data_IF_800293108017
#
_entry.id   IF_800293108017
#
_cell.length_a   1.000
_cell.length_b   1.000
_cell.length_c   1.000
_cell.angle_alpha   90.00
_cell.angle_beta   90.00
_cell.angle_gamma   90.00
#
_symmetry.space_group_name_H-M   'P 1'
#
loop_
_entity.id
_entity.type
_entity.pdbx_description
1 polymer ?
#
# COMPACT_ATOMS: atom_id res chain seq x y z
N UNK A 1 7.47 15.16 20.19
CA UNK A 1 8.62 13.63 20.35
C UNK A 1 9.30 13.60 20.51
N UNK A 2 10.05 12.55 21.36
CA UNK A 2 11.49 12.10 21.46
C UNK A 2 11.78 11.48 20.18
N UNK A 3 13.00 11.86 19.48
CA UNK A 3 13.74 11.43 18.35
C UNK A 3 13.83 10.02 18.20
N UNK A 4 14.58 9.66 19.06
CA UNK A 4 14.75 8.49 19.25
C UNK A 4 13.85 7.15 20.03
N UNK A 5 12.60 7.23 20.22
CA UNK A 5 11.33 6.39 20.38
C UNK A 5 11.04 5.10 20.00
N UNK A 6 11.09 5.14 18.54
CA UNK A 6 10.86 4.09 17.64
C UNK A 6 11.69 3.64 16.56
N UNK A 7 12.93 2.84 16.77
CA UNK A 7 13.63 1.87 15.81
C UNK A 7 12.95 0.93 15.37
N UNK A 8 13.44 0.63 13.98
CA UNK A 8 13.13 0.09 13.12
C UNK A 8 12.84 -1.71 13.90
N UNK A 9 13.66 -2.62 14.19
CA UNK A 9 13.71 -3.26 14.78
C UNK A 9 12.48 -3.61 15.94
N UNK A 10 12.65 -2.56 16.46
CA UNK A 10 11.44 -2.71 17.84
C UNK A 10 9.89 -2.41 16.83
N UNK A 11 9.96 -1.51 16.17
CA UNK A 11 8.20 -1.75 15.16
C UNK A 11 8.14 -2.80 14.33
N UNK A 12 9.19 -3.20 13.45
CA UNK A 12 9.19 -4.48 12.95
C UNK A 12 9.12 -5.56 13.86
N UNK A 13 9.33 -5.77 15.09
CA UNK A 13 8.71 -6.72 16.08
C UNK A 13 7.62 -6.77 16.46
N UNK A 14 6.99 -5.42 17.13
CA UNK A 14 5.39 -5.07 17.38
C UNK A 14 4.42 -5.19 16.50
N UNK A 15 4.82 -4.86 14.98
CA UNK A 15 4.15 -4.70 14.26
C UNK A 15 4.89 -5.49 12.71
N UNK A 16 4.27 -6.76 12.65
CA UNK A 16 5.67 -7.76 11.84
C UNK A 16 5.10 -7.75 10.37
N UNK A 17 3.72 -7.13 9.88
CA UNK A 17 3.36 -7.48 9.33
C UNK A 17 3.44 -6.04 8.14
N UNK A 18 3.62 -6.18 6.58
CA UNK A 18 3.58 -4.89 5.78
C UNK A 18 4.41 -4.51 6.30
N UNK A 19 5.85 -4.49 5.82
CA UNK A 19 7.26 -3.97 6.06
C UNK A 19 7.37 -2.52 4.73
N UNK A 20 6.67 -2.27 4.19
CA UNK A 20 6.39 -1.49 3.25
C UNK A 20 7.10 -0.35 3.65
N UNK A 21 8.23 0.46 3.19
CA UNK A 21 9.08 1.48 3.05
C UNK A 21 8.86 2.22 1.60
N UNK A 22 9.62 3.67 1.65
CA UNK A 22 9.85 4.74 0.92
C UNK A 22 11.04 4.64 0.26
N UNK A 23 11.09 4.44 -0.93
CA UNK A 23 12.55 4.86 -1.34
C UNK A 23 12.56 6.06 -2.13
N UNK A 24 11.50 6.73 -2.20
CA UNK A 24 11.86 8.14 -2.71
C UNK A 24 10.55 8.83 -3.33
N UNK A 25 10.07 10.14 -3.14
CA UNK A 25 8.90 11.29 -3.67
C UNK A 25 9.57 11.30 -4.86
N UNK A 26 9.13 10.54 -6.08
CA UNK A 26 9.48 11.35 -7.43
C UNK A 26 8.28 11.97 -8.06
N UNK A 27 8.88 12.98 -9.28
CA UNK A 27 7.78 13.24 -10.30
C UNK A 27 8.20 13.04 -11.69
N UNK A 28 7.14 12.34 -12.27
CA UNK A 28 7.73 11.75 -13.49
C UNK A 28 8.45 12.38 -14.34
N UNK A 29 9.07 11.86 -15.69
CA UNK A 29 10.20 12.76 -16.16
C UNK A 29 9.61 13.56 -17.59
N UNK A 30 8.28 12.77 -17.66
CA UNK A 30 7.67 12.98 -18.71
C UNK A 30 6.15 13.97 -18.76
N UNK A 31 6.16 14.61 -17.20
CA UNK A 31 5.50 15.57 -17.02
C UNK A 31 5.72 16.92 -17.78
N UNK A 32 4.66 17.58 -19.28
CA UNK A 32 5.07 18.58 -19.43
C UNK A 32 4.69 19.77 -18.54
N UNK A 33 4.06 20.03 -17.56
CA UNK A 33 3.47 21.07 -16.50
C UNK A 33 4.30 20.98 -15.41
N UNK A 34 4.11 22.12 -14.53
CA UNK A 34 4.56 22.30 -13.03
C UNK A 34 4.09 21.45 -12.08
N UNK A 35 5.06 20.48 -11.44
CA UNK A 35 4.74 19.39 -10.32
C UNK A 35 5.54 19.62 -8.84
N UNK A 36 4.60 19.89 -7.94
CA UNK A 36 5.27 19.70 -6.87
C UNK A 36 4.79 18.60 -5.84
N UNK A 37 5.74 17.90 -5.35
CA UNK A 37 5.31 17.11 -3.76
C UNK A 37 5.73 17.56 -2.84
N UNK A 38 5.03 18.32 -2.39
CA UNK A 38 4.97 19.46 -0.77
C UNK A 38 5.32 18.17 0.19
N UNK A 39 6.42 19.16 1.35
CA UNK A 39 6.25 18.13 2.55
C UNK A 39 5.16 17.80 3.45
N UNK A 40 4.15 18.44 3.14
CA UNK A 40 2.85 17.68 3.74
C UNK A 40 1.98 16.94 2.97
N UNK A 41 2.34 16.59 1.41
CA UNK A 41 1.99 15.48 0.63
C UNK A 41 2.79 14.30 1.17
N UNK A 42 3.71 14.38 1.54
CA UNK A 42 5.04 13.39 1.97
C UNK A 42 4.22 12.60 3.38
N UNK A 43 3.89 13.54 3.95
CA UNK A 43 3.75 13.50 5.33
C UNK A 43 2.44 12.73 5.13
N UNK A 44 1.62 13.03 4.40
CA UNK A 44 0.04 12.47 4.07
C UNK A 44 0.05 10.93 3.76
N UNK A 45 1.32 10.92 2.52
CA UNK A 45 1.45 9.47 2.27
C UNK A 45 2.14 8.49 3.56
N UNK A 46 2.94 8.92 4.33
CA UNK A 46 3.61 8.27 5.07
C UNK A 46 2.71 8.53 6.18
N UNK A 47 1.38 8.55 6.50
CA UNK A 47 -0.07 8.41 7.29
C UNK A 47 -0.19 7.78 6.85
N UNK A 48 -1.04 7.72 5.84
CA UNK A 48 -1.25 6.64 5.03
C UNK A 48 -1.06 5.01 4.71
N UNK A 49 0.46 5.06 4.77
CA UNK A 49 1.31 4.15 5.04
C UNK A 49 1.02 3.22 7.12
N UNK A 50 0.83 4.06 7.29
CA UNK A 50 0.79 3.66 8.79
C UNK A 50 -0.49 3.17 9.19
N UNK A 51 -1.23 4.02 8.29
CA UNK A 51 -2.84 3.42 8.42
C UNK A 51 -2.82 1.85 7.44
N UNK A 52 -2.45 2.19 6.89
CA UNK A 52 -2.23 0.53 5.77
C UNK A 52 -1.74 -0.96 6.84
N UNK A 53 -0.54 -0.47 7.20
CA UNK A 53 0.32 -1.27 8.18
C UNK A 53 -0.49 -1.22 9.83
N UNK A 54 -1.27 -0.62 10.17
CA UNK A 54 -1.79 -1.01 11.25
C UNK A 54 -3.50 -1.54 11.18
N UNK A 55 -4.13 -1.26 9.69
CA UNK A 55 -5.16 -2.46 9.39
C UNK A 55 -4.47 -3.76 9.18
N UNK A 56 -3.35 -4.34 8.42
CA UNK A 56 -2.81 -5.37 7.70
C UNK A 56 -2.74 -6.31 9.29
N UNK A 57 -1.71 -5.28 10.17
CA UNK A 57 -1.41 -6.29 11.76
C UNK A 57 -2.83 -5.99 12.56
N UNK A 58 -3.67 -5.64 12.31
CA UNK A 58 -5.26 -5.64 12.70
C UNK A 58 -5.64 -7.43 12.66
N UNK A 59 -6.18 -7.62 14.47
CA UNK A 59 -6.26 -9.02 14.40
C UNK A 59 -7.64 -9.31 13.23
N UNK A 60 -8.73 -7.91 12.39
CA UNK A 60 -9.65 -8.29 12.28
C UNK A 60 -9.52 -8.76 10.60
N UNK A 61 -7.93 -8.69 10.27
CA UNK A 61 -7.72 -8.34 8.55
C UNK A 61 -7.89 -9.82 8.13
N UNK A 62 -7.82 -11.08 8.53
CA UNK A 62 -7.44 -12.44 8.30
C UNK A 62 -9.04 -12.74 7.76
N UNK A 63 -10.24 -11.91 9.18
CA UNK A 63 -11.34 -12.31 9.42
C UNK A 63 -11.79 -11.71 7.92
N UNK A 64 -12.10 -10.44 7.49
CA UNK A 64 -12.26 -9.75 6.35
C UNK A 64 -12.06 -10.45 4.85
N UNK A 65 -10.79 -11.06 4.99
CA UNK A 65 -10.31 -11.55 3.78
C UNK A 65 -10.87 -12.38 3.89
N UNK A 66 -11.20 -13.67 4.81
CA UNK A 66 -12.04 -15.30 4.70
C UNK A 66 -13.65 -14.83 4.18
N UNK A 67 -14.12 -13.95 4.90
CA UNK A 67 -15.29 -13.07 4.57
C UNK A 67 -15.68 -12.91 2.76
N UNK A 68 -14.46 -12.35 2.31
CA UNK A 68 -14.67 -12.09 0.63
C UNK A 68 -14.10 -13.40 -0.28
N UNK A 69 -13.77 -14.56 0.69
CA UNK A 69 -13.34 -15.65 -0.36
C UNK A 69 -13.69 -15.95 -1.95
N UNK A 70 -14.90 -15.66 -2.02
CA UNK A 70 -15.59 -15.71 -3.18
C UNK A 70 -15.69 -14.79 -4.31
N UNK A 71 -14.93 -13.87 -3.95
CA UNK A 71 -14.10 -12.15 -4.45
C UNK A 71 -12.77 -12.69 -5.45
N UNK A 72 -12.31 -14.06 -4.59
CA UNK A 72 -10.79 -13.72 -4.39
C UNK A 72 -10.36 -14.66 -5.75
N UNK A 73 -10.98 -14.67 -6.45
CA UNK A 73 -10.35 -15.65 -7.77
C UNK A 73 -9.34 -14.76 -8.58
N UNK A 74 -8.44 -15.81 -9.29
CA UNK A 74 -7.34 -15.39 -10.36
C UNK A 74 -7.93 -14.82 -11.71
N UNK A 75 -7.62 -13.52 -11.69
CA UNK A 75 -7.79 -12.65 -12.81
C UNK A 75 -6.97 -13.37 -14.12
N UNK A 76 -5.77 -13.65 -14.22
CA UNK A 76 -4.63 -14.27 -15.09
C UNK A 76 -3.92 -15.66 -14.94
N UNK A 77 -3.68 -16.56 -15.25
CA UNK A 77 -2.83 -17.43 -15.51
C UNK A 77 -1.04 -16.60 -14.97
N UNK A 78 -1.39 -18.15 -14.43
CA UNK A 78 0.47 -17.34 -13.28
C UNK A 78 0.73 -18.38 -13.17
N UNK A 79 2.36 -18.99 -12.73
CA UNK A 79 2.86 -20.07 -12.24
C UNK A 79 4.21 -19.90 -11.98
N UNK A 80 4.82 -20.46 -11.04
CA UNK A 80 6.06 -20.95 -10.64
C UNK A 80 6.66 -22.17 -10.10
N UNK A 81 7.80 -22.44 -10.15
CA UNK A 81 7.78 -23.82 -9.84
C UNK A 81 7.01 -24.89 -10.14
N UNK A 82 6.58 -25.42 -9.16
CA UNK A 82 5.58 -26.58 -9.74
C UNK A 82 4.61 -26.03 -9.24
N UNK A 83 3.74 -25.01 -8.83
CA UNK A 83 2.50 -24.89 -8.81
C UNK A 83 1.90 -23.19 -9.43
N UNK A 84 0.87 -23.54 -10.37
CA UNK A 84 0.26 -23.02 -11.19
C UNK A 84 -1.46 -22.27 -10.91
N UNK A 85 -1.58 -21.43 -10.84
CA UNK A 85 -3.03 -20.63 -10.86
C UNK A 85 -3.44 -20.49 -12.27
N UNK A 86 -4.68 -20.70 -12.58
CA UNK A 86 -5.39 -20.41 -13.67
C UNK A 86 -6.20 -19.30 -13.40
N UNK A 87 -6.80 -18.60 -14.45
CA UNK A 87 -7.47 -18.09 -14.55
C UNK A 87 -9.25 -18.20 -14.22
N UNK A 88 -9.75 -17.70 -13.33
CA UNK A 88 -10.92 -18.48 -12.51
C UNK A 88 -10.74 -19.27 -11.50
N UNK A 89 -9.53 -19.66 -10.99
CA UNK A 89 -9.26 -20.63 -10.08
C UNK A 89 -9.41 -19.20 -8.55
N UNK A 90 -9.68 -19.87 -7.63
CA UNK A 90 -10.01 -19.22 -6.35
C UNK A 90 -8.82 -19.36 -5.60
N UNK A 91 -8.21 -18.13 -5.10
CA UNK A 91 -7.40 -17.94 -4.17
C UNK A 91 -7.65 -19.10 -2.51
N UNK A 92 -6.28 -19.21 -2.07
CA UNK A 92 -6.88 -19.38 -0.51
C UNK A 92 -6.77 -18.47 0.01
N UNK A 93 -7.95 -17.79 1.04
CA UNK A 93 -7.90 -16.49 1.45
C UNK A 93 -6.49 -16.54 2.74
N UNK A 94 -6.18 -17.95 3.41
CA UNK A 94 -5.23 -17.85 4.44
C UNK A 94 -3.76 -17.66 3.86
N UNK A 95 -3.65 -18.47 2.61
CA UNK A 95 -2.47 -17.77 1.90
C UNK A 95 -1.89 -16.72 1.16
N UNK A 96 -3.40 -15.83 0.76
CA UNK A 96 -3.29 -14.63 0.42
C UNK A 96 -2.80 -13.58 1.72
N UNK A 97 -3.89 -14.04 2.73
CA UNK A 97 -3.42 -13.19 3.85
C UNK A 97 -2.00 -13.13 4.68
N UNK A 98 -1.30 -14.38 4.15
CA UNK A 98 0.15 -14.50 4.34
C UNK A 98 1.14 -13.90 3.15
N UNK A 99 0.58 -14.12 1.95
CA UNK A 99 1.26 -13.53 0.61
C UNK A 99 1.47 -12.16 1.28
N UNK A 100 -0.02 -11.34 1.36
CA UNK A 100 -0.12 -9.64 1.85
C UNK A 100 1.30 -9.20 3.03
N UNK A 101 0.83 -9.66 4.04
CA UNK A 101 1.37 -9.75 5.48
C UNK A 101 2.87 -10.23 5.20
N UNK A 102 3.62 -10.53 4.17
CA UNK A 102 5.17 -10.93 4.21
C UNK A 102 5.63 -9.82 3.44
N UNK A 103 5.18 -8.79 2.95
CA UNK A 103 5.28 -7.48 1.97
C UNK A 103 6.20 -7.41 3.07
N UNK A 104 7.47 -6.79 2.21
CA UNK A 104 8.97 -5.85 2.87
C UNK A 104 9.77 -5.57 1.44
N UNK A 105 9.42 -4.21 1.44
CA UNK A 105 9.73 -3.63 0.04
C UNK A 105 9.78 -1.99 0.43
N UNK A 106 10.54 -1.27 -0.32
CA UNK A 106 10.62 0.24 -0.45
C UNK A 106 10.39 0.81 -1.96
N UNK A 107 9.24 1.66 -2.05
CA UNK A 107 8.45 2.19 -3.14
C UNK A 107 8.72 3.75 -3.16
N UNK A 108 8.85 3.86 -4.78
CA UNK A 108 8.86 4.70 -5.02
C UNK A 108 7.39 5.41 -5.27
N UNK A 109 6.92 6.46 -4.69
CA UNK A 109 5.72 7.60 -4.76
C UNK A 109 6.19 8.35 -5.78
N UNK A 110 5.70 7.74 -7.34
CA UNK A 110 5.51 9.15 -8.19
C UNK A 110 4.46 10.00 -8.29
N UNK A 111 4.17 11.12 -8.44
CA UNK A 111 3.79 12.22 -9.88
C UNK A 111 3.37 11.61 -10.76
N UNK A 112 2.02 11.69 -11.59
CA UNK A 112 2.31 11.37 -13.17
C UNK A 112 1.34 11.40 -13.58
N UNK A 113 0.82 11.68 -15.15
CA UNK A 113 -0.66 12.24 -15.28
C UNK A 113 -1.22 10.92 -15.83
N UNK A 114 -2.11 10.46 -14.97
CA UNK A 114 -3.26 9.51 -15.30
C UNK A 114 -4.34 9.32 -15.81
N UNK A 115 -5.18 10.81 -15.78
CA UNK A 115 -6.29 11.32 -16.23
C UNK A 115 -7.31 10.82 -14.69
N UNK A 116 -6.67 11.23 -13.94
CA UNK A 116 -7.48 10.76 -12.15
C UNK A 116 -7.37 9.61 -11.14
N UNK A 117 -6.22 8.47 -11.87
CA UNK A 117 -6.89 7.43 -10.54
C UNK A 117 -5.16 7.16 -10.52
N UNK A 118 -4.93 6.05 -9.73
CA UNK A 118 -3.93 5.34 -9.32
C UNK A 118 -3.36 4.71 -10.17
N UNK A 119 -2.15 4.19 -10.44
CA UNK A 119 -1.37 3.41 -11.33
C UNK A 119 -0.16 2.49 -10.06
N UNK A 120 -0.37 1.27 -10.22
CA UNK A 120 0.95 0.22 -10.01
C UNK A 120 1.32 -0.87 -10.94
N UNK A 121 2.57 -1.23 -11.09
CA UNK A 121 3.01 -1.96 -11.83
C UNK A 121 2.76 -2.99 -11.73
N UNK A 122 1.41 -3.87 -12.99
CA UNK A 122 1.44 -5.22 -12.58
C UNK A 122 2.82 -6.34 -12.84
N UNK A 123 2.94 -6.71 -11.10
CA UNK A 123 4.54 -7.21 -10.58
C UNK A 123 4.07 -8.58 -11.25
N UNK A 124 4.93 -9.50 -10.75
CA UNK A 124 4.98 -11.10 -10.59
C UNK A 124 3.90 -11.65 -9.89
N UNK A 125 3.25 -12.48 -10.39
CA UNK A 125 2.35 -12.77 -8.98
C UNK A 125 2.94 -13.90 -7.61
N UNK A 126 3.22 -12.67 -6.65
CA UNK A 126 3.80 -13.25 -4.99
C UNK A 126 3.04 -14.01 -4.80
N UNK A 127 1.67 -14.61 -5.47
CA UNK A 127 0.93 -15.98 -4.52
C UNK A 127 1.47 -17.14 -5.07
N UNK A 128 1.65 -17.30 -6.21
CA UNK A 128 2.26 -18.52 -6.81
C UNK A 128 3.61 -18.86 -7.02
N UNK A 129 4.76 -17.40 -6.55
CA UNK A 129 5.51 -17.61 -5.85
C UNK A 129 5.81 -18.57 -4.40
N UNK A 130 4.90 -17.80 -3.43
CA UNK A 130 5.09 -18.01 -2.67
C UNK A 130 4.07 -19.71 -2.34
N UNK A 131 3.91 -20.22 -2.92
CA UNK A 131 2.79 -21.42 -2.64
C UNK A 131 3.90 -22.22 -3.32
N UNK A 132 4.62 -21.63 -5.05
CA UNK A 132 5.78 -22.76 -5.11
C UNK A 132 6.93 -22.71 -4.57
N UNK A 133 6.90 -22.29 -3.18
CA UNK A 133 8.14 -22.24 -2.48
C UNK A 133 9.17 -21.22 -2.62
N UNK A 134 9.25 -20.53 -3.07
CA UNK A 134 10.32 -19.36 -3.23
C UNK A 134 10.39 -19.09 -1.79
N UNK A 135 11.80 -18.52 -1.50
CA UNK A 135 11.75 -17.90 -0.30
C UNK A 135 11.31 -16.65 0.14
N UNK A 136 10.70 -15.85 0.56
CA UNK A 136 9.72 -14.85 1.00
C UNK A 136 10.73 -13.12 0.70
N UNK A 137 11.86 -13.34 1.28
CA UNK A 137 12.45 -12.40 1.14
C UNK A 137 13.22 -12.12 -0.51
N UNK A 138 12.99 -12.99 -1.62
CA UNK A 138 13.68 -13.57 -2.85
C UNK A 138 12.22 -13.01 -4.11
N UNK A 139 11.35 -13.48 -3.40
CA UNK A 139 10.09 -12.95 -4.47
C UNK A 139 9.93 -11.46 -4.65
N UNK A 140 10.24 -11.30 -6.02
CA UNK A 140 10.02 -10.26 -6.86
C UNK A 140 8.85 -9.35 -6.54
N UNK A 141 8.81 -7.73 -6.53
CA UNK A 141 7.68 -6.98 -6.25
C UNK A 141 8.07 -5.93 -6.88
N UNK A 142 7.13 -5.64 -7.43
CA UNK A 142 8.01 -4.24 -8.48
C UNK A 142 7.49 -2.67 -7.69
N UNK A 143 8.61 -2.29 -8.24
CA UNK A 143 8.84 -0.96 -7.22
C UNK A 143 8.47 0.18 -6.62
N UNK A 144 7.27 0.77 -7.89
CA UNK A 144 7.02 1.91 -7.37
C UNK A 144 5.31 1.91 -7.65
N UNK A 145 4.45 2.95 -7.03
CA UNK A 145 3.27 3.30 -7.31
C UNK A 145 3.42 5.04 -7.73
N UNK A 146 2.31 5.12 -8.51
CA UNK A 146 1.81 6.19 -9.19
C UNK A 146 0.44 6.74 -8.80
N UNK A 147 0.64 8.14 -8.52
CA UNK A 147 -0.88 8.98 -8.76
C UNK A 147 -0.70 9.91 -9.39
N UNK A 148 -2.13 10.36 -10.00
CA UNK A 148 -2.25 11.74 -10.78
C UNK A 148 -1.27 12.97 -10.07
N UNK A 149 -1.05 14.20 -10.96
CA UNK A 149 -0.28 15.15 -10.61
C UNK A 149 -1.59 16.27 -10.04
N UNK A 150 -1.89 15.72 -8.79
CA UNK A 150 -3.17 16.71 -8.10
C UNK A 150 -2.38 16.82 -6.42
N UNK A 151 -3.21 17.89 -6.14
CA UNK A 151 -3.13 17.75 -4.93
C UNK A 151 -3.13 16.12 -3.64
N UNK A 152 -2.42 15.69 -3.54
CA UNK A 152 -3.08 14.08 -2.95
C UNK A 152 -3.81 14.26 -1.64
N UNK A 153 -3.36 15.64 -0.60
CA UNK A 153 -4.31 15.66 0.24
C UNK A 153 -6.00 16.11 0.53
N UNK A 154 -5.99 16.44 -0.82
CA UNK A 154 -7.35 17.08 -1.70
C UNK A 154 -8.32 15.62 -1.77
N UNK A 155 -7.40 14.60 -2.34
CA UNK A 155 -8.13 13.59 -3.10
C UNK A 155 -8.76 12.77 -1.58
N UNK A 156 -8.10 12.90 -0.53
CA UNK A 156 -8.92 13.01 0.86
C UNK A 156 -9.95 13.77 1.09
N UNK A 157 -10.50 14.36 0.10
CA UNK A 157 -11.54 15.72 -0.26
C UNK A 157 -11.87 16.31 1.18
N UNK A 158 -12.87 17.32 1.57
CA UNK A 158 -13.10 18.09 2.94
C UNK A 158 -13.64 16.70 3.94
N UNK A 159 -13.57 15.40 3.87
CA UNK A 159 -14.31 14.35 4.76
C UNK A 159 -13.32 13.99 5.33
N UNK A 160 -13.77 13.55 6.48
CA UNK A 160 -13.10 12.65 7.50
C UNK A 160 -12.52 11.40 6.75
N UNK A 161 -13.73 10.98 5.79
CA UNK A 161 -13.20 9.70 5.06
C UNK A 161 -11.86 9.43 4.11
N UNK A 162 -11.26 10.86 3.89
CA UNK A 162 -10.54 11.19 3.18
C UNK A 162 -8.95 9.94 2.95
N UNK A 163 -8.83 10.15 4.43
CA UNK A 163 -7.13 8.72 4.85
C UNK A 163 -7.59 7.48 4.41
N UNK A 164 -9.07 7.15 4.49
CA UNK A 164 -9.22 5.44 4.45
C UNK A 164 -9.19 5.41 3.17
N UNK A 165 -9.94 6.28 2.16
CA UNK A 165 -10.10 5.87 0.90
C UNK A 165 -9.08 6.01 0.21
N UNK A 166 -8.11 7.21 -0.01
CA UNK A 166 -6.39 7.09 -0.49
C UNK A 166 -5.42 6.00 0.54
N UNK A 167 -5.95 5.89 1.24
CA UNK A 167 -4.89 4.86 2.13
C UNK A 167 -5.06 3.49 1.48
N UNK A 168 -6.62 3.27 1.05
CA UNK A 168 -7.30 1.71 -0.11
C UNK A 168 -7.09 2.26 -0.97
N UNK A 169 -6.78 2.99 -2.18
CA UNK A 169 -6.30 3.59 -3.04
C UNK A 169 -4.51 3.02 -3.41
N UNK A 170 -4.10 3.16 -2.51
CA UNK A 170 -2.30 3.41 -2.02
C UNK A 170 -2.48 1.65 -1.98
N UNK A 171 -2.97 1.24 -1.57
CA UNK A 171 -3.43 -0.44 -1.31
C UNK A 171 -3.39 -1.18 -2.01
N UNK A 172 -4.50 -0.73 -3.24
CA UNK A 172 -4.93 -0.98 -4.11
C UNK A 172 -3.69 -1.77 -5.33
N UNK A 173 -2.76 -0.38 -5.40
CA UNK A 173 -2.05 -0.17 -6.38
C UNK A 173 -0.92 -1.09 -5.77
N UNK A 174 -0.44 -0.83 -4.02
CA UNK A 174 0.45 -1.75 -4.34
C UNK A 174 0.07 -3.50 -4.29
N UNK A 175 -1.49 -3.75 -4.27
CA UNK A 175 -2.01 -5.69 -4.59
C UNK A 175 -1.34 -5.64 -6.24
N UNK A 176 -1.05 -4.30 -6.93
CA UNK A 176 -0.56 -4.83 -8.61
C UNK A 176 0.82 -5.11 -8.80
N UNK A 177 1.33 -4.34 -7.69
CA UNK A 177 2.51 -4.42 -7.40
C UNK A 177 3.18 -5.75 -7.01
N UNK A 178 2.38 -6.27 -6.30
CA UNK A 178 2.71 -8.31 -6.20
C UNK A 178 1.78 -8.92 -6.87
N UNK A 179 1.75 -8.78 -8.05
CA UNK A 179 0.74 -9.52 -9.36
C UNK A 179 -0.82 -9.71 -9.60
N UNK A 180 -1.08 -9.47 -8.16
CA UNK A 180 -3.03 -9.40 -8.39
C UNK A 180 -3.56 -8.18 -9.32
N UNK A 181 -4.36 -8.85 -10.16
CA UNK A 181 -5.06 -8.11 -11.52
C UNK A 181 -6.57 -8.15 -11.14
N UNK A 182 -7.56 -7.00 -12.39
CA UNK A 182 -8.94 -6.79 -12.18
C UNK A 182 -8.97 -7.49 -13.46
N UNK A 183 -8.52 -8.17 -14.47
CA UNK A 183 -8.71 -7.84 -15.58
C UNK A 183 -10.05 -9.23 -15.29
N UNK A 184 -11.47 -8.62 -16.32
CA UNK A 184 -12.54 -9.93 -16.59
C UNK A 184 -13.38 -10.08 -14.99
N UNK A 185 -13.48 -11.36 -15.12
CA UNK A 185 -14.40 -11.56 -13.75
C UNK A 185 -14.53 -10.83 -12.22
N UNK A 186 -13.34 -11.47 -11.97
CA UNK A 186 -12.73 -11.01 -10.84
C UNK A 186 -11.59 -9.79 -10.64
N UNK A 187 -11.89 -9.34 -9.64
CA UNK A 187 -11.42 -7.90 -9.07
C UNK A 187 -10.65 -8.26 -7.82
N UNK A 188 -9.52 -9.03 -7.51
CA UNK A 188 -9.11 -8.95 -6.12
C UNK A 188 -8.35 -7.36 -5.79
N UNK A 189 -7.96 -6.65 -6.73
CA UNK A 189 -7.55 -5.35 -5.85
C UNK A 189 -8.28 -4.30 -5.19
N UNK A 190 -9.72 -4.64 -5.61
CA UNK A 190 -10.66 -3.86 -5.45
C UNK A 190 -11.39 -4.83 -4.17
N UNK A 191 -11.62 -5.96 -3.95
CA UNK A 191 -11.98 -6.10 -3.10
C UNK A 191 -10.96 -6.14 -1.54
N UNK A 192 -9.71 -6.22 -2.08
CA UNK A 192 -9.06 -6.04 -0.87
C UNK A 192 -8.30 -4.44 -0.53
N UNK A 193 -8.82 -3.44 -1.56
CA UNK A 193 -9.21 -2.06 -1.34
C UNK A 193 -10.45 -1.85 -0.32
N UNK A 194 -11.74 -2.27 -0.74
CA UNK A 194 -12.77 -2.17 0.29
C UNK A 194 -12.51 -2.66 1.79
N UNK A 195 -11.44 -4.35 1.64
CA UNK A 195 -11.22 -4.62 3.39
C UNK A 195 -10.67 -3.51 3.65
N UNK A 196 -9.54 -3.12 3.36
CA UNK A 196 -8.05 -2.44 3.91
C UNK A 196 -9.00 -0.81 4.12
N UNK A 197 -9.60 -0.25 3.16
CA UNK A 197 -10.95 0.99 3.76
C UNK A 197 -11.67 0.78 4.88
N UNK A 198 -12.35 0.00 5.01
CA UNK A 198 -13.40 -0.16 5.66
C UNK A 198 -12.36 -0.59 7.19
N UNK A 199 -12.03 -1.31 7.58
CA UNK A 199 -10.84 -1.17 8.41
C UNK A 199 -10.27 -0.28 9.12
N UNK A 200 -9.56 1.12 8.06
CA UNK A 200 -9.23 2.00 8.14
C UNK A 200 -9.95 3.10 8.61
N UNK A 201 -11.67 3.17 8.35
CA UNK A 201 -12.51 3.78 8.65
C UNK A 201 -13.05 3.03 10.38
N UNK A 202 -12.90 2.30 10.31
CA UNK A 202 -13.47 1.39 11.89
C UNK A 202 -12.37 2.06 12.97
N UNK A 203 -10.66 2.01 12.60
CA UNK A 203 -9.82 2.49 13.46
C UNK A 203 -9.88 4.27 13.47
N UNK A 204 -10.15 4.73 12.63
CA UNK A 204 -9.95 5.87 12.40
C UNK A 204 -11.58 6.54 13.56
N UNK A 205 -12.32 5.83 13.38
CA UNK A 205 -13.71 6.96 13.50
C UNK A 205 -14.91 5.73 14.23
N UNK A 206 -15.06 4.41 13.58
CA UNK A 206 -15.79 3.50 14.45
C UNK A 206 -14.93 2.93 15.89
N UNK A 207 -15.81 1.04 16.07
CA UNK A 207 -15.58 0.64 17.45
C UNK A 207 -14.08 0.42 17.16
N UNK A 208 -13.36 0.00 16.48
CA UNK A 208 -11.46 -0.24 16.30
C UNK A 208 -10.51 0.75 16.96
N UNK A 209 -11.23 2.48 16.85
CA UNK A 209 -10.69 3.65 17.27
C UNK A 209 -9.92 3.79 18.75
N UNK A 210 -10.02 3.24 20.13
CA UNK A 210 -10.03 3.11 21.15
C UNK A 210 -9.00 1.68 21.01
N UNK A 211 -8.44 0.56 20.17
CA UNK A 211 -8.28 -0.35 20.28
C UNK A 211 -6.82 -0.01 19.25
N UNK A 212 -6.87 0.33 18.60
CA UNK A 212 -5.67 0.31 17.48
C UNK A 212 -5.12 2.04 17.52
N UNK A 213 -5.74 3.23 18.47
CA UNK A 213 -5.12 4.78 18.54
C UNK A 213 -3.66 4.35 18.82
N UNK A 214 -3.44 3.68 19.53
CA UNK A 214 -1.82 3.65 20.08
C UNK A 214 -0.54 2.44 19.01
N UNK A 215 -0.78 1.93 18.34
CA UNK A 215 -0.51 1.59 16.89
C UNK A 215 -0.43 2.11 16.10
N UNK A 216 -1.43 3.22 16.06
CA UNK A 216 -1.40 3.81 14.80
C UNK A 216 -0.67 5.25 15.02
N UNK A 217 -0.48 5.72 16.35
CA UNK A 217 0.53 6.82 17.04
C UNK A 217 1.83 6.42 16.81
N UNK A 218 2.53 5.19 17.32
CA UNK A 218 3.78 4.67 17.13
C UNK A 218 4.03 4.49 15.71
N UNK A 219 3.37 3.97 14.79
CA UNK A 219 3.40 3.70 13.60
C UNK A 219 3.89 4.74 12.65
N UNK A 220 3.01 5.86 12.99
CA UNK A 220 2.57 7.25 12.21
C UNK A 220 4.03 8.15 13.01
N UNK A 221 4.35 7.98 14.21
CA UNK A 221 5.78 8.23 14.89
C UNK A 221 7.19 7.84 14.21
N UNK A 222 6.85 6.69 14.00
CA UNK A 222 7.92 5.72 13.02
C UNK A 222 8.20 5.90 11.81
N UNK A 223 6.82 6.41 11.13
CA UNK A 223 7.17 6.84 9.57
C UNK A 223 8.05 8.09 9.53
N UNK A 224 7.56 9.00 9.64
CA UNK A 224 7.91 10.33 10.17
C UNK A 224 9.09 10.68 10.62
N UNK A 225 10.20 9.38 11.45
CA UNK A 225 11.46 9.64 12.04
C UNK A 225 11.77 8.93 11.06
N UNK A 226 11.88 7.55 10.70
CA UNK A 226 12.55 6.95 9.65
C UNK A 226 13.05 7.41 8.09
N UNK A 227 11.81 8.55 7.60
CA UNK A 227 12.10 9.08 6.90
C UNK A 227 12.32 10.63 6.55
N UNK A 228 12.36 11.14 7.62
CA UNK A 228 12.60 12.61 8.23
C UNK A 228 13.67 13.08 6.77
N UNK A 229 14.37 12.43 6.74
CA UNK A 229 15.26 13.31 5.63
C UNK A 229 14.92 13.55 4.12
N UNK A 230 13.42 12.75 3.88
CA UNK A 230 12.42 12.64 2.83
C UNK A 230 11.72 14.01 2.95
N UNK A 231 11.18 14.54 4.20
CA UNK A 231 10.79 15.71 4.86
C UNK A 231 10.88 17.08 5.22
N UNK A 232 12.34 17.36 4.78
CA UNK A 232 12.47 18.36 4.68
C UNK A 232 12.72 19.60 3.69
N UNK A 233 12.77 18.92 2.42
CA UNK A 233 11.99 19.81 1.51
C UNK A 233 10.86 19.58 0.68
N UNK A 234 10.66 20.14 -0.26
CA UNK A 234 9.35 19.86 -1.47
C UNK A 234 10.50 19.34 -2.52
N UNK A 235 9.47 18.41 -3.57
CA UNK A 235 9.98 17.54 -4.24
C UNK A 235 9.78 18.43 -5.23
N UNK A 236 10.15 19.53 -6.44
CA UNK A 236 9.55 20.18 -7.48
C UNK A 236 10.06 19.92 -8.63
N UNK A 237 9.40 20.13 -9.77
CA UNK A 237 9.19 19.79 -11.26
C UNK A 237 9.18 21.06 -11.90
N UNK A 238 10.09 22.11 -12.41
CA UNK A 238 9.69 23.46 -13.25
C UNK A 238 10.26 23.04 -14.51
N UNK A 239 9.21 22.77 -15.85
CA UNK A 239 9.30 22.56 -16.85
C UNK A 239 9.84 23.54 -17.49
N UNK A 240 10.21 25.21 -16.95
CA UNK A 240 11.08 26.45 -17.52
C UNK A 240 12.22 26.41 -17.16
N UNK A 241 13.02 25.41 -16.37
CA UNK A 241 14.29 25.15 -15.89
C UNK A 241 14.59 23.96 -16.64
N UNK A 242 14.26 23.71 -17.69
CA UNK A 242 14.97 22.16 -18.89
C UNK A 242 15.68 23.38 -19.43
#
# INVERSE_FOLDING_TARGET
MKPDTYTKEEINRKYPYWNVGVAEFKIAEDLTNYATITVEEKRFILRCMALMRTAVNSEEFPTKVNEKKNELGSSVDASYGNFSIKKGDMYDPNIMVDVIRTVSHDFIYEKLKTGGAGLGVVGQSRYVHYVGGQPVDQIPTADWVGFENANWIQWSGNSLYGYASFSGLMFHEHMHNIGFSHVGTYAVPYALQDIVQKLIERILYGDLKSKYAKALDELTAYYYTEYKDLLLEDSVFDPSKK
#
